data_IF_977976625375
#
_entry.id   IF_977976625375
#
_cell.length_a   1.000
_cell.length_b   1.000
_cell.length_c   1.000
_cell.angle_alpha   90.00
_cell.angle_beta   90.00
_cell.angle_gamma   90.00
#
_symmetry.space_group_name_H-M   'P 1'
#
loop_
_entity.id
_entity.type
_entity.pdbx_description
1 polymer ?
#
# COMPACT_ATOMS: atom_id res chain seq x y z
N UNK A 1 -26.32 -9.95 -7.89
CA UNK A 1 -25.07 -9.76 -6.74
C UNK A 1 -24.02 -9.57 -7.13
N UNK A 2 -23.26 -9.25 -9.07
CA UNK A 2 -22.68 -8.15 -9.44
C UNK A 2 -22.64 -7.07 -9.23
N UNK A 3 -23.62 -6.10 -8.82
CA UNK A 3 -24.05 -4.93 -8.44
C UNK A 3 -23.03 -4.52 -6.69
N UNK A 4 -23.26 -5.51 -6.17
CA UNK A 4 -22.35 -5.82 -4.96
C UNK A 4 -21.38 -6.21 -4.45
N UNK A 5 -20.54 -6.92 -5.54
CA UNK A 5 -18.41 -7.04 -5.39
C UNK A 5 -18.13 -5.84 -6.29
N UNK A 6 -18.78 -5.81 -7.06
CA UNK A 6 -18.20 -4.21 -7.78
C UNK A 6 -18.19 -3.01 -6.55
N UNK A 7 -19.22 -3.27 -5.41
CA UNK A 7 -19.13 -1.92 -4.86
C UNK A 7 -18.39 -2.41 -3.65
N UNK A 8 -17.91 -4.03 -2.90
CA UNK A 8 -17.19 -4.18 -2.40
C UNK A 8 -15.72 -4.05 -3.27
N UNK A 9 -15.12 -4.15 -4.21
CA UNK A 9 -14.10 -4.12 -4.85
C UNK A 9 -13.77 -2.21 -4.76
N UNK A 10 -14.52 -1.50 -5.13
CA UNK A 10 -14.56 -0.26 -5.30
C UNK A 10 -14.32 0.14 -3.74
N UNK A 11 -14.49 0.03 -2.59
CA UNK A 11 -14.34 0.35 -1.27
C UNK A 11 -13.09 -0.67 -0.92
N UNK A 12 -12.86 -1.45 -1.49
CA UNK A 12 -11.65 -2.36 -1.14
C UNK A 12 -10.28 -1.35 -1.68
N UNK A 13 -10.78 -0.80 -2.67
CA UNK A 13 -9.64 0.31 -3.66
C UNK A 13 -9.32 1.36 -3.08
N UNK A 14 -10.55 2.19 -2.37
CA UNK A 14 -10.62 3.34 -1.12
C UNK A 14 -10.24 3.23 -0.47
N UNK A 15 -9.72 1.60 0.55
CA UNK A 15 -9.34 1.64 1.77
C UNK A 15 -7.94 1.51 1.50
N UNK A 16 -7.89 0.67 0.31
CA UNK A 16 -6.32 1.05 -0.26
C UNK A 16 -5.51 1.73 -0.67
N UNK A 17 -6.24 2.77 -1.16
CA UNK A 17 -5.60 4.40 -1.85
C UNK A 17 -5.08 5.07 -0.13
N UNK A 18 -6.25 4.90 0.53
CA UNK A 18 -6.63 5.81 1.99
C UNK A 18 -4.89 5.56 2.87
N UNK A 19 -4.95 3.70 2.89
CA UNK A 19 -3.51 3.30 3.56
C UNK A 19 -2.28 3.63 2.84
N UNK A 20 -2.29 3.71 1.32
CA UNK A 20 -0.96 4.17 0.67
C UNK A 20 -0.45 5.66 1.19
N UNK A 21 -1.85 6.29 1.31
CA UNK A 21 -1.60 8.28 1.44
C UNK A 21 -1.17 8.31 2.73
N UNK A 22 -1.88 7.46 3.57
CA UNK A 22 -1.77 7.94 4.85
C UNK A 22 0.20 7.39 4.75
N UNK A 23 0.45 5.95 4.10
CA UNK A 23 1.69 5.42 4.63
C UNK A 23 2.93 6.88 3.90
N UNK A 24 2.29 7.29 2.98
CA UNK A 24 3.13 8.13 2.43
C UNK A 24 3.33 9.62 3.47
N UNK A 25 2.24 10.13 3.87
CA UNK A 25 1.99 11.59 4.56
C UNK A 25 3.22 11.04 5.86
N UNK A 26 2.71 10.05 6.59
CA UNK A 26 3.35 9.30 8.17
C UNK A 26 4.83 9.24 7.92
N UNK A 27 5.68 8.69 6.48
CA UNK A 27 6.80 8.49 5.70
C UNK A 27 7.38 9.79 5.69
N UNK A 28 6.85 11.00 4.53
CA UNK A 28 7.59 11.89 4.78
C UNK A 28 7.80 12.91 6.47
N UNK A 29 6.82 12.96 7.15
CA UNK A 29 7.00 13.38 8.43
C UNK A 29 7.70 12.84 9.18
N UNK A 30 8.19 11.07 9.15
CA UNK A 30 9.06 10.68 10.03
C UNK A 30 10.99 10.88 9.48
N UNK A 31 10.85 10.99 7.60
CA UNK A 31 11.83 11.44 6.94
C UNK A 31 12.57 12.72 7.40
N UNK A 32 11.36 13.61 7.48
CA UNK A 32 11.87 15.42 8.23
C UNK A 32 12.06 15.28 9.53
N UNK A 33 11.80 14.93 10.53
CA UNK A 33 12.19 14.55 11.95
C UNK A 33 13.43 13.94 11.86
N UNK A 34 13.54 12.89 10.98
CA UNK A 34 14.98 12.01 11.24
C UNK A 34 15.82 12.83 10.17
N UNK A 35 15.29 13.93 9.46
CA UNK A 35 16.16 14.92 9.03
C UNK A 35 17.24 16.07 10.04
N UNK A 36 16.64 16.31 10.76
CA UNK A 36 16.76 17.57 11.70
C UNK A 36 18.11 17.68 12.17
N UNK A 37 18.05 16.45 12.77
CA UNK A 37 20.10 16.44 13.25
C UNK A 37 21.13 16.53 12.05
N UNK A 38 20.54 16.08 11.24
CA UNK A 38 21.92 16.14 10.16
C UNK A 38 21.69 17.69 9.89
N UNK A 39 20.36 18.21 9.56
CA UNK A 39 20.71 19.33 9.08
C UNK A 39 21.32 20.61 10.51
N UNK A 40 20.63 20.42 11.58
CA UNK A 40 21.38 21.18 12.42
C UNK A 40 22.87 21.08 12.80
N UNK A 41 23.90 19.88 12.36
CA UNK A 41 24.88 19.52 12.98
C UNK A 41 26.16 20.50 11.49
N UNK A 42 25.06 20.25 10.18
CA UNK A 42 25.31 21.12 8.87
C UNK A 42 25.53 22.38 8.81
N UNK A 43 24.66 23.38 9.36
CA UNK A 43 24.33 24.42 9.78
C UNK A 43 25.65 25.10 11.30
N UNK A 44 25.98 24.28 11.64
CA UNK A 44 27.12 24.39 12.81
C UNK A 44 28.25 24.09 11.45
N UNK A 45 28.95 23.54 10.54
CA UNK A 45 29.88 22.93 10.07
C UNK A 45 30.40 22.11 10.61
N UNK A 46 29.56 21.35 11.39
CA UNK A 46 30.04 20.43 12.27
C UNK A 46 29.76 18.84 11.33
N UNK A 47 29.28 18.66 9.77
CA UNK A 47 28.93 17.71 9.18
C UNK A 47 30.43 17.52 8.34
N UNK A 48 30.97 16.19 8.42
CA UNK A 48 32.34 15.61 7.90
C UNK A 48 31.33 15.14 6.45
N UNK A 49 32.36 14.95 5.55
CA UNK A 49 31.89 14.03 4.61
C UNK A 49 30.55 12.93 4.80
N UNK A 50 31.38 12.02 5.75
CA UNK A 50 30.88 10.79 6.08
C UNK A 50 29.19 10.79 6.61
N UNK A 51 29.03 11.84 7.16
CA UNK A 51 27.44 12.19 7.53
C UNK A 51 26.31 12.26 6.47
N UNK A 52 26.54 12.88 5.11
CA UNK A 52 25.75 12.93 4.15
C UNK A 52 25.19 11.29 3.97
N UNK A 53 26.57 10.37 3.88
CA UNK A 53 25.91 9.25 3.80
C UNK A 53 25.25 8.37 5.04
N UNK A 54 25.07 9.03 5.82
CA UNK A 54 24.46 8.35 7.45
C UNK A 54 23.41 9.19 7.16
N UNK A 55 22.79 10.06 6.79
CA UNK A 55 21.63 10.78 6.13
C UNK A 55 20.80 10.14 5.54
N UNK A 56 21.77 9.59 4.13
CA UNK A 56 21.25 8.83 3.28
C UNK A 56 20.59 7.28 3.68
N UNK A 57 21.59 6.68 4.17
CA UNK A 57 21.44 5.31 4.84
C UNK A 57 20.04 5.39 5.96
N UNK A 58 19.94 6.56 6.66
CA UNK A 58 18.99 6.80 7.55
C UNK A 58 17.35 6.85 6.70
N UNK A 59 17.57 7.88 5.57
CA UNK A 59 15.83 7.65 4.71
C UNK A 59 16.24 6.70 3.89
N UNK A 60 17.40 5.91 3.27
CA UNK A 60 17.04 4.44 2.66
C UNK A 60 15.71 3.56 3.90
N UNK A 61 16.65 3.64 5.02
CA UNK A 61 16.25 2.85 6.38
C UNK A 61 14.45 2.88 6.43
N UNK A 62 14.10 4.29 7.22
CA UNK A 62 13.01 4.97 6.45
C UNK A 62 11.78 4.26 5.74
N UNK A 63 12.65 4.76 4.19
CA UNK A 63 11.55 4.34 3.17
C UNK A 63 11.42 2.74 3.30
N UNK A 64 12.35 2.11 3.51
CA UNK A 64 12.22 0.82 3.53
C UNK A 64 11.03 -0.48 4.25
N UNK A 65 10.66 0.68 5.72
CA UNK A 65 9.71 0.26 6.86
C UNK A 65 8.03 0.79 5.86
N UNK A 66 7.89 1.70 4.88
CA UNK A 66 7.03 2.35 4.29
C UNK A 66 6.78 1.34 3.39
N UNK A 67 7.45 0.73 2.77
CA UNK A 67 7.56 0.30 1.43
C UNK A 67 7.12 -1.27 1.89
N UNK A 68 7.27 -1.22 2.67
CA UNK A 68 6.93 -2.58 3.54
C UNK A 68 5.25 -3.03 3.78
N UNK A 69 5.30 -1.47 4.13
CA UNK A 69 3.34 -1.35 4.87
C UNK A 69 2.82 -1.59 3.38
N UNK A 70 3.34 -0.41 2.36
CA UNK A 70 2.34 -0.46 0.98
C UNK A 70 2.41 -1.89 0.25
N UNK A 71 3.50 -2.59 0.61
CA UNK A 71 3.43 -3.96 -0.33
C UNK A 71 1.99 -5.22 0.71
N UNK A 72 2.64 -4.89 2.27
CA UNK A 72 1.66 -5.42 2.53
C UNK A 72 -0.16 -5.14 2.10
N UNK A 73 -0.25 -3.91 2.27
CA UNK A 73 -1.28 -3.05 1.55
C UNK A 73 -2.01 -4.01 0.67
N UNK A 74 -1.05 -3.82 -0.51
CA UNK A 74 -1.38 -4.51 -1.99
C UNK A 74 -1.68 -5.74 -1.70
N UNK A 75 -0.50 -6.46 -0.94
CA UNK A 75 -0.94 -7.82 -0.88
C UNK A 75 -2.57 -8.65 -0.53
N UNK A 76 -2.28 -7.44 0.43
CA UNK A 76 -4.33 -8.03 1.01
C UNK A 76 -5.82 -7.54 -0.26
N UNK A 77 -5.04 -6.38 -0.62
CA UNK A 77 -5.63 -5.85 -1.59
C UNK A 77 -6.11 -7.12 -2.99
N UNK A 78 -4.42 -7.54 -3.03
CA UNK A 78 -4.79 -8.82 -4.29
C UNK A 78 -5.23 -9.85 -4.08
N UNK A 79 -5.35 -10.49 -2.78
CA UNK A 79 -6.06 -11.57 -2.08
C UNK A 79 -7.57 -11.28 -2.19
N UNK A 80 -7.85 -10.07 -1.48
CA UNK A 80 -9.43 -9.76 -1.42
C UNK A 80 -9.74 -10.11 -3.09
N UNK A 81 -9.20 -9.38 -4.06
CA UNK A 81 -9.59 -9.46 -5.53
C UNK A 81 -9.61 -10.74 -5.90
N UNK A 82 -8.67 -11.70 -5.97
CA UNK A 82 -8.88 -13.12 -6.00
C UNK A 82 -10.68 -13.67 -5.52
N UNK A 83 -10.88 -13.46 -4.31
CA UNK A 83 -11.66 -14.09 -3.38
C UNK A 83 -12.86 -13.41 -4.61
N UNK A 84 -12.97 -12.04 -4.89
CA UNK A 84 -14.13 -11.60 -5.76
C UNK A 84 -14.08 -12.21 -7.31
N UNK A 85 -13.47 -12.41 -7.53
CA UNK A 85 -13.29 -13.09 -8.88
C UNK A 85 -13.52 -14.60 -8.83
N UNK A 86 -13.65 -15.41 -8.03
CA UNK A 86 -14.04 -16.27 -7.51
C UNK A 86 -15.36 -16.65 -7.15
N UNK A 87 -15.91 -15.70 -6.63
CA UNK A 87 -17.34 -15.54 -6.61
C UNK A 87 -18.03 -15.37 -7.45
N UNK A 88 -17.54 -14.73 -8.52
CA UNK A 88 -18.09 -13.62 -9.72
C UNK A 88 -18.06 -15.49 -10.77
N UNK A 89 -17.46 -15.98 -10.90
CA UNK A 89 -16.68 -17.07 -11.33
C UNK A 89 -17.55 -17.79 -11.33
N UNK A 90 -17.89 -18.37 -10.21
CA UNK A 90 -18.91 -19.51 -9.06
C UNK A 90 -20.11 -19.29 -9.85
N UNK A 91 -20.79 -18.27 -9.13
CA UNK A 91 -21.96 -17.47 -9.58
C UNK A 91 -22.13 -17.54 -11.11
N UNK A 92 -21.22 -17.11 -11.79
CA UNK A 92 -21.31 -17.45 -13.59
C UNK A 92 -21.84 -19.21 -14.20
N UNK A 93 -20.61 -20.47 -13.65
CA UNK A 93 -20.58 -21.58 -13.63
C UNK A 93 -22.32 -22.04 -13.16
N UNK A 94 -22.56 -21.47 -12.02
CA UNK A 94 -23.87 -22.13 -11.46
C UNK A 94 -25.34 -21.66 -12.25
N UNK A 95 -25.39 -19.76 -12.98
CA UNK A 95 -26.19 -19.86 -14.07
C UNK A 95 -26.22 -20.64 -15.17
N UNK A 96 -24.96 -20.63 -15.77
CA UNK A 96 -25.09 -21.55 -17.07
C UNK A 96 -25.53 -23.03 -16.95
N UNK A 97 -25.22 -23.58 -15.81
CA UNK A 97 -26.22 -25.01 -15.71
C UNK A 97 -27.40 -24.92 -15.38
N UNK A 98 -27.88 -23.85 -14.39
CA UNK A 98 -29.46 -24.03 -14.25
C UNK A 98 -30.19 -23.45 -15.71
N UNK A 99 -29.74 -23.26 -16.45
CA UNK A 99 -29.96 -22.41 -17.54
C UNK A 99 -29.80 -23.90 -19.03
N UNK A 100 -28.80 -24.80 -18.89
CA UNK A 100 -28.98 -25.94 -19.87
C UNK A 100 -29.75 -27.28 -18.92
N UNK A 101 -30.59 -26.80 -17.69
CA UNK A 101 -31.24 -27.81 -17.14
C UNK A 101 -32.87 -28.00 -17.88
N UNK A 102 -32.74 -26.56 -18.22
CA UNK A 102 -34.50 -25.90 -18.53
C UNK A 102 -35.01 -26.46 -20.26
N UNK A 103 -34.03 -26.58 -20.59
CA UNK A 103 -33.97 -27.21 -21.95
C UNK A 103 -33.94 -28.54 -22.24
#
# INVERSE_FOLDING_TARGET
>A
MKKAVKRAELLKDMIQEAIDDGATTVEEVHQHIAGLPFDALENLGLLEEQASSLKEKQRKTIGMVYDTIRRINSDIGNLISEQFAALEDAEAARRNMDRNSDE
#
